data_IF_132925453143
#
_entry.id   IF_132925453143
#
_cell.length_a   1.000
_cell.length_b   1.000
_cell.length_c   1.000
_cell.angle_alpha   90.00
_cell.angle_beta   90.00
_cell.angle_gamma   90.00
#
_symmetry.space_group_name_H-M   'P 1'
#
loop_
_entity.id
_entity.type
_entity.pdbx_description
1 polymer ?
#
# COMPACT_ATOMS: atom_id res chain seq x y z
N UNK A 1 51.34 -60.94 -43.31
CA UNK A 1 51.65 -60.40 -44.86
C UNK A 1 50.35 -59.66 -44.82
N UNK A 2 50.57 -58.01 -45.39
CA UNK A 2 51.83 -57.02 -44.90
C UNK A 2 51.06 -55.89 -44.59
N UNK A 3 51.68 -54.76 -43.80
CA UNK A 3 51.37 -53.68 -43.55
C UNK A 3 50.67 -52.51 -44.59
N UNK A 4 50.07 -51.81 -44.60
CA UNK A 4 50.61 -50.27 -44.56
C UNK A 4 49.71 -49.38 -43.72
N UNK A 5 50.37 -48.48 -43.03
CA UNK A 5 49.75 -47.01 -42.70
C UNK A 5 49.05 -46.17 -43.28
N UNK A 6 48.38 -45.51 -42.96
CA UNK A 6 48.34 -43.95 -42.47
C UNK A 6 47.20 -42.70 -42.40
N UNK A 7 48.38 -41.84 -41.10
CA UNK A 7 47.31 -40.70 -40.49
C UNK A 7 46.51 -39.79 -41.91
N UNK A 8 45.71 -39.41 -42.03
CA UNK A 8 44.99 -37.88 -42.23
C UNK A 8 44.50 -37.00 -40.93
N UNK A 9 44.93 -36.81 -40.36
CA UNK A 9 44.13 -35.41 -39.35
C UNK A 9 43.65 -34.54 -40.19
N UNK A 10 42.05 -34.45 -40.12
CA UNK A 10 41.22 -33.19 -40.25
C UNK A 10 40.40 -32.66 -38.98
N UNK A 11 41.19 -31.29 -38.78
CA UNK A 11 40.82 -30.41 -37.69
C UNK A 11 39.51 -30.25 -37.87
N UNK A 12 38.69 -30.33 -37.33
CA UNK A 12 37.23 -30.20 -36.95
C UNK A 12 37.39 -28.66 -36.11
N UNK A 13 37.60 -27.40 -37.31
CA UNK A 13 37.47 -26.35 -36.23
C UNK A 13 36.65 -25.69 -35.26
N UNK A 14 36.75 -25.63 -34.05
CA UNK A 14 35.89 -25.64 -33.25
C UNK A 14 34.94 -24.21 -33.57
N UNK A 15 33.78 -24.66 -32.62
CA UNK A 15 32.76 -23.78 -32.69
C UNK A 15 33.28 -22.14 -32.07
N UNK A 16 32.83 -21.67 -32.55
CA UNK A 16 33.10 -20.31 -31.47
C UNK A 16 32.75 -19.97 -30.50
N UNK A 17 33.55 -19.58 -29.19
CA UNK A 17 32.87 -18.95 -27.90
C UNK A 17 31.65 -18.62 -27.84
N UNK A 18 30.43 -18.98 -27.42
CA UNK A 18 29.20 -18.52 -26.86
C UNK A 18 29.58 -17.46 -26.17
N UNK A 19 29.54 -16.04 -25.76
CA UNK A 19 29.79 -14.93 -25.52
C UNK A 19 28.36 -14.84 -24.44
N UNK A 20 28.19 -15.43 -23.16
CA UNK A 20 27.68 -15.36 -22.36
C UNK A 20 27.42 -13.82 -22.00
N UNK A 21 26.59 -12.97 -22.30
CA UNK A 21 26.00 -11.69 -22.19
C UNK A 21 25.40 -11.68 -20.61
N UNK A 22 26.34 -11.96 -19.76
CA UNK A 22 25.65 -11.55 -18.52
C UNK A 22 25.30 -9.83 -18.30
N UNK A 23 23.86 -10.29 -18.22
CA UNK A 23 23.34 -9.13 -17.98
C UNK A 23 23.95 -8.37 -17.06
N UNK A 24 24.00 -6.83 -17.29
CA UNK A 24 24.72 -6.04 -16.47
C UNK A 24 24.23 -5.55 -14.69
N UNK A 25 24.83 -5.90 -13.50
CA UNK A 25 24.52 -6.17 -12.02
C UNK A 25 23.21 -5.08 -11.93
N UNK A 26 22.02 -6.04 -11.54
CA UNK A 26 20.97 -4.43 -11.67
C UNK A 26 20.97 -4.18 -9.92
N UNK A 27 21.13 -3.17 -9.44
CA UNK A 27 21.23 -2.75 -8.38
C UNK A 27 19.95 -2.45 -8.15
N UNK A 28 19.17 -3.04 -7.79
CA UNK A 28 17.71 -3.28 -7.19
C UNK A 28 18.37 -2.52 -5.94
N UNK A 29 17.94 -1.20 -5.67
CA UNK A 29 18.19 -0.64 -4.21
C UNK A 29 16.70 -1.36 -3.62
N UNK A 30 16.44 -2.49 -2.71
CA UNK A 30 15.53 -2.93 -1.92
C UNK A 30 15.68 -2.34 -0.84
N UNK A 31 14.93 -1.14 -1.04
CA UNK A 31 14.63 -0.41 0.25
C UNK A 31 13.67 -1.44 1.20
N UNK A 32 14.29 -1.60 2.53
CA UNK A 32 13.94 -2.59 3.25
C UNK A 32 12.50 -1.87 3.93
N UNK A 33 11.53 -1.58 3.46
CA UNK A 33 10.40 -1.42 4.16
C UNK A 33 10.49 -2.67 5.60
N UNK A 34 11.27 -2.52 6.49
CA UNK A 34 10.69 -2.80 8.18
C UNK A 34 9.91 -1.65 8.19
N UNK A 35 8.56 -1.63 7.97
CA UNK A 35 7.80 -0.98 8.25
C UNK A 35 7.48 -0.90 9.85
N UNK A 36 8.41 0.06 10.70
CA UNK A 36 8.00 0.09 11.97
C UNK A 36 7.14 0.98 11.64
N UNK A 37 5.76 0.52 12.56
CA UNK A 37 4.23 0.12 12.57
C UNK A 37 4.32 1.97 12.73
N UNK A 38 3.51 2.82 12.11
CA UNK A 38 3.76 4.06 12.13
C UNK A 38 2.97 4.84 13.28
N UNK A 39 3.17 4.62 14.83
CA UNK A 39 2.88 5.57 15.76
C UNK A 39 3.07 6.99 15.64
N UNK A 40 1.52 7.63 15.57
CA UNK A 40 1.48 9.23 15.73
C UNK A 40 2.37 9.66 17.41
N UNK A 41 3.49 10.44 16.88
CA UNK A 41 3.52 11.52 18.10
C UNK A 41 3.48 12.71 18.48
N UNK A 42 3.53 13.37 19.34
CA UNK A 42 3.40 14.57 19.93
C UNK A 42 4.36 15.94 18.62
N UNK A 43 3.87 16.19 17.80
CA UNK A 43 5.22 17.00 17.21
C UNK A 43 5.69 16.56 15.73
N UNK A 44 5.39 15.28 15.51
CA UNK A 44 6.08 14.86 14.09
C UNK A 44 4.70 14.20 13.25
N UNK A 45 4.08 14.94 12.99
CA UNK A 45 2.65 15.04 12.16
C UNK A 45 2.84 14.83 11.03
N UNK A 46 3.82 15.32 10.57
CA UNK A 46 4.46 15.62 9.01
C UNK A 46 4.76 14.32 8.47
N UNK A 47 5.79 14.11 9.20
CA UNK A 47 6.57 12.90 8.94
C UNK A 47 5.80 11.72 9.41
N UNK A 48 4.84 11.19 10.13
CA UNK A 48 3.68 10.43 10.30
C UNK A 48 2.78 10.29 9.11
N UNK A 49 1.99 11.31 9.11
CA UNK A 49 1.11 11.51 7.74
C UNK A 49 2.03 10.86 6.63
N UNK A 50 3.97 11.26 6.29
CA UNK A 50 4.34 10.80 4.99
C UNK A 50 4.25 8.91 5.37
N UNK A 51 4.53 8.49 6.57
CA UNK A 51 4.55 7.29 6.61
C UNK A 51 3.12 6.55 6.52
N UNK A 52 2.45 6.87 6.91
CA UNK A 52 0.59 6.68 6.94
C UNK A 52 0.24 6.66 5.59
N UNK A 53 0.50 7.29 4.37
CA UNK A 53 0.45 7.74 3.02
C UNK A 53 1.08 5.97 2.48
N UNK A 54 2.38 6.00 2.80
CA UNK A 54 3.30 4.89 2.38
C UNK A 54 2.78 3.34 2.82
N UNK A 55 2.29 3.53 4.17
CA UNK A 55 1.67 2.26 4.92
C UNK A 55 0.40 1.81 4.28
N UNK A 56 -0.55 2.57 4.16
CA UNK A 56 -1.87 2.68 3.72
C UNK A 56 -1.85 2.32 1.81
N UNK A 57 -1.10 2.99 1.52
CA UNK A 57 -0.86 3.05 -0.36
C UNK A 57 -0.39 1.40 -0.48
N UNK A 58 0.71 1.32 0.35
CA UNK A 58 1.53 -0.20 0.49
C UNK A 58 0.32 -1.63 0.39
N UNK A 59 -0.33 -1.31 0.95
CA UNK A 59 -1.45 -2.16 1.08
C UNK A 59 -2.84 -2.33 0.68
N UNK A 60 -3.17 -0.63 -0.07
CA UNK A 60 -4.59 -0.78 -0.92
C UNK A 60 -4.55 0.80 -1.08
N UNK A 61 -4.18 0.91 -2.57
CA UNK A 61 -4.24 2.34 -3.07
C UNK A 61 -5.72 3.06 -2.91
N UNK A 62 -6.62 2.01 -3.19
CA UNK A 62 -7.78 2.83 -3.41
C UNK A 62 -8.10 3.08 -1.27
N UNK A 63 -8.08 2.41 -0.64
CA UNK A 63 -7.98 2.69 0.70
C UNK A 63 -7.05 4.19 1.02
N UNK A 64 -6.35 4.47 0.59
CA UNK A 64 -5.57 5.95 0.80
C UNK A 64 -6.65 6.77 0.32
N UNK A 65 -7.13 6.74 -0.98
CA UNK A 65 -7.83 7.74 -1.95
C UNK A 65 -9.15 8.05 -0.82
N UNK A 66 -10.02 6.47 -0.11
CA UNK A 66 -10.68 7.04 0.75
C UNK A 66 -10.44 7.97 1.91
N UNK A 67 -9.65 7.70 2.56
CA UNK A 67 -8.51 8.70 3.30
C UNK A 67 -8.55 10.02 2.94
N UNK A 68 -8.28 10.28 1.52
CA UNK A 68 -8.51 11.72 0.95
C UNK A 68 -9.19 12.66 0.62
N UNK A 69 -10.00 11.59 -0.19
CA UNK A 69 -11.12 12.52 -0.88
C UNK A 69 -12.52 11.81 -0.15
N UNK A 70 -12.66 10.75 0.72
CA UNK A 70 -13.61 10.34 1.77
C UNK A 70 -14.87 9.27 0.46
N UNK A 71 -15.15 8.56 1.37
CA UNK A 71 -15.77 7.83 0.17
C UNK A 71 -17.13 8.52 -0.57
N UNK A 72 -17.19 8.35 -1.53
CA UNK A 72 -18.65 9.48 -2.29
C UNK A 72 -19.51 8.34 -3.09
N UNK A 73 -19.56 6.92 -2.56
CA UNK A 73 -20.65 6.03 -2.73
C UNK A 73 -21.59 5.45 -0.90
N UNK A 74 -21.12 6.47 -0.39
CA UNK A 74 -21.93 6.29 0.79
C UNK A 74 -23.39 6.11 0.59
N UNK A 75 -24.06 5.33 0.72
CA UNK A 75 -25.74 5.19 0.96
C UNK A 75 -26.15 5.73 2.09
N UNK A 76 -25.92 6.98 1.98
CA UNK A 76 -26.56 7.77 3.16
C UNK A 76 -27.48 8.29 2.01
N UNK A 77 -28.86 7.89 3.14
CA UNK A 77 -30.25 8.51 3.02
C UNK A 77 -30.37 9.49 4.24
N UNK A 78 -31.33 10.40 3.79
CA UNK A 78 -32.24 10.96 4.90
C UNK A 78 -33.73 10.53 4.64
N UNK A 79 -33.98 10.40 6.35
CA UNK A 79 -36.03 9.78 6.00
C UNK A 79 -36.28 11.44 5.95
N UNK A 80 -38.06 11.29 6.13
CA UNK A 80 -38.64 12.52 5.65
C UNK A 80 -38.54 13.36 7.35
N UNK A 81 -37.77 13.01 8.11
CA UNK A 81 -37.61 14.16 9.34
C UNK A 81 -35.89 14.19 9.45
N UNK A 82 -35.05 13.78 8.74
CA UNK A 82 -33.88 14.35 8.62
C UNK A 82 -32.70 13.49 9.05
N UNK A 83 -33.45 12.28 9.52
CA UNK A 83 -32.18 11.06 10.23
C UNK A 83 -31.34 10.74 9.28
N UNK A 84 -29.98 10.57 9.41
CA UNK A 84 -29.50 9.99 9.00
C UNK A 84 -29.45 7.94 8.58
N UNK A 85 -30.20 7.54 7.38
CA UNK A 85 -30.21 6.30 7.25
C UNK A 85 -28.64 5.60 6.77
N UNK A 86 -28.27 4.54 6.83
CA UNK A 86 -27.37 3.66 6.68
C UNK A 86 -27.92 2.82 5.93
N UNK A 87 -28.01 3.14 3.98
CA UNK A 87 -28.53 1.91 3.36
C UNK A 87 -27.99 0.29 3.55
N UNK A 88 -28.11 -0.64 3.39
CA UNK A 88 -26.80 -1.98 2.95
C UNK A 88 -26.27 -1.72 2.26
N UNK A 89 -25.70 -2.10 1.63
CA UNK A 89 -24.49 -2.23 0.40
C UNK A 89 -25.44 -3.47 0.01
N UNK A 90 -25.99 -2.82 -1.48
CA UNK A 90 -26.82 -4.17 -2.57
C UNK A 90 -26.40 -4.34 -3.82
N UNK A 91 -25.04 -3.56 -4.27
CA UNK A 91 -23.89 -3.95 -5.16
C UNK A 91 -23.19 -5.03 -5.02
N UNK A 92 -22.27 -5.39 -5.20
CA UNK A 92 -20.57 -5.74 -5.08
C UNK A 92 -19.27 -4.92 -4.79
N UNK A 93 -19.56 -3.79 -5.57
CA UNK A 93 -18.86 -2.64 -5.56
C UNK A 93 -19.60 -1.95 -4.23
N UNK A 94 -20.44 -2.02 -3.92
CA UNK A 94 -20.51 -1.20 -2.82
C UNK A 94 -20.54 -1.98 -1.39
N UNK A 95 -20.54 -2.95 -1.54
CA UNK A 95 -19.85 -3.93 -0.81
C UNK A 95 -18.46 -3.86 -0.31
N UNK A 96 -17.68 -3.86 -1.57
CA UNK A 96 -15.99 -4.01 -1.74
C UNK A 96 -15.72 -2.48 -0.71
N UNK A 97 -16.65 -1.40 -1.69
CA UNK A 97 -16.10 -0.05 -0.35
C UNK A 97 -16.72 0.17 0.65
N UNK A 98 -17.62 -0.72 1.34
CA UNK A 98 -17.95 -0.64 2.39
C UNK A 98 -16.45 -1.08 3.18
N UNK A 99 -16.13 -2.38 3.12
CA UNK A 99 -14.84 -3.17 3.03
C UNK A 99 -13.57 -2.23 3.29
N UNK A 100 -13.44 -1.52 2.00
CA UNK A 100 -12.22 -0.48 2.28
C UNK A 100 -11.97 0.60 2.92
N UNK A 101 -13.59 1.32 3.04
CA UNK A 101 -13.84 2.20 4.37
C UNK A 101 -13.50 1.85 5.45
N UNK A 102 -14.01 0.65 6.01
CA UNK A 102 -13.31 -0.06 7.47
C UNK A 102 -12.37 -0.27 7.86
N UNK A 103 -11.58 -0.91 6.39
CA UNK A 103 -10.05 -1.43 6.44
C UNK A 103 -9.21 0.31 6.88
N UNK A 104 -9.33 1.64 6.19
CA UNK A 104 -8.72 2.45 5.99
C UNK A 104 -9.39 2.80 7.27
N UNK A 105 -10.00 3.31 8.28
CA UNK A 105 -10.58 3.76 9.46
C UNK A 105 -9.63 2.53 9.95
N UNK A 106 -9.68 1.34 10.17
CA UNK A 106 -8.85 0.32 11.23
C UNK A 106 -7.36 0.81 11.29
N UNK A 107 -7.05 0.86 9.78
CA UNK A 107 -5.09 1.46 9.56
C UNK A 107 -5.01 2.45 10.33
N UNK A 108 -6.00 3.55 9.97
CA UNK A 108 -5.98 4.89 10.58
C UNK A 108 -5.67 4.64 12.38
N UNK A 109 -6.41 4.08 12.67
CA UNK A 109 -6.79 3.86 14.34
C UNK A 109 -6.42 3.01 15.01
N UNK A 110 -5.42 2.36 14.59
CA UNK A 110 -4.46 1.06 14.83
C UNK A 110 -2.84 2.23 15.56
N UNK A 111 -2.61 3.10 14.34
CA UNK A 111 -1.77 3.93 14.50
C UNK A 111 -1.62 4.77 15.83
N UNK A 112 -3.18 5.41 15.83
CA UNK A 112 -2.68 6.13 16.86
C UNK A 112 -1.84 5.35 18.23
N UNK A 113 -1.62 6.30 19.40
CA UNK A 113 -1.63 5.68 20.52
C UNK A 113 -2.73 5.47 21.47
N UNK A 114 -3.17 4.20 22.47
CA UNK A 114 -4.24 3.94 22.85
C UNK A 114 -5.02 4.99 23.64
N UNK A 115 -3.90 5.84 24.27
CA UNK A 115 -4.63 6.74 25.19
C UNK A 115 -5.56 8.05 24.00
N UNK A 116 -5.29 8.01 23.25
CA UNK A 116 -6.14 8.88 21.88
C UNK A 116 -7.21 8.45 21.38
N UNK A 117 -7.12 7.16 20.93
CA UNK A 117 -8.22 6.00 20.22
C UNK A 117 -9.33 6.45 20.39
N UNK A 118 -9.88 5.88 22.02
CA UNK A 118 -10.97 6.79 22.51
C UNK A 118 -11.67 8.09 21.44
N UNK A 119 -11.00 9.23 21.21
CA UNK A 119 -11.20 10.34 20.92
C UNK A 119 -11.82 9.89 19.76
N UNK A 120 -11.91 9.29 18.49
CA UNK A 120 -11.79 9.14 17.01
C UNK A 120 -12.42 7.79 17.03
N UNK A 121 -12.99 6.95 17.79
CA UNK A 121 -13.68 5.55 17.09
C UNK A 121 -15.48 6.13 16.62
N UNK A 122 -15.73 6.94 17.18
CA UNK A 122 -16.84 7.84 16.98
C UNK A 122 -17.35 7.92 15.53
N UNK A 123 -16.01 8.33 15.20
CA UNK A 123 -16.24 8.72 13.27
C UNK A 123 -16.28 7.68 12.54
N UNK A 124 -17.62 7.71 12.03
CA UNK A 124 -18.11 6.87 11.16
C UNK A 124 -17.44 6.92 9.71
N UNK A 125 -16.15 7.73 9.61
CA UNK A 125 -15.42 8.08 8.02
C UNK A 125 -13.89 8.04 8.32
N UNK A 126 -13.01 7.14 7.67
CA UNK A 126 -11.93 7.56 7.58
C UNK A 126 -11.60 9.22 7.35
N UNK A 127 -12.05 10.02 6.11
CA UNK A 127 -11.16 11.44 6.15
C UNK A 127 -12.25 11.71 6.87
N UNK A 128 -13.18 11.72 7.98
CA UNK A 128 -13.08 12.63 9.57
C UNK A 128 -11.84 12.54 10.49
N UNK A 129 -11.46 10.93 10.42
CA UNK A 129 -10.50 10.53 11.43
C UNK A 129 -9.43 11.48 10.85
N UNK A 130 -8.78 11.15 9.87
CA UNK A 130 -7.65 11.96 9.03
C UNK A 130 -7.45 13.34 9.34
N UNK A 131 -9.08 14.31 9.28
CA UNK A 131 -8.91 15.31 9.40
C UNK A 131 -8.66 15.76 10.41
N UNK A 132 -10.00 15.15 11.40
CA UNK A 132 -9.59 15.30 13.29
C UNK A 132 -8.10 15.36 13.58
N UNK A 133 -7.44 14.17 13.02
CA UNK A 133 -6.02 13.94 13.10
C UNK A 133 -4.99 15.03 13.14
N UNK A 134 -4.90 15.80 11.63
CA UNK A 134 -4.17 16.84 11.12
C UNK A 134 -4.78 18.00 12.06
N UNK A 135 -6.24 18.37 12.34
CA UNK A 135 -6.30 19.00 13.14
C UNK A 135 -5.84 19.29 14.64
N UNK A 136 -5.66 17.82 14.97
CA UNK A 136 -5.11 18.34 16.56
C UNK A 136 -3.97 18.15 16.29
N UNK A 137 -2.95 17.14 15.66
CA UNK A 137 -1.73 16.81 15.70
C UNK A 137 -0.99 17.55 14.51
N UNK A 138 -1.53 18.13 13.49
CA UNK A 138 -0.56 18.99 12.80
C UNK A 138 -0.74 20.34 12.71
N UNK A 139 -0.75 20.66 14.20
CA UNK A 139 -1.48 21.95 14.09
C UNK A 139 -0.63 23.24 13.27
N UNK A 140 -1.03 24.41 13.38
CA UNK A 140 -0.85 25.43 12.75
C UNK A 140 -0.03 25.80 13.40
N UNK A 141 1.62 25.93 13.32
CA UNK A 141 2.51 26.95 13.44
C UNK A 141 1.81 28.23 13.53
#
# INVERSE_FOLDING_TARGET
MSDTDSLVNSVHEGDPPEQKVTPPPQITTVTSLSTKFPYLKKGEYDIWAMKMHNYISSTDLQCWNIVQKGNSQKNITSDTEGNIIIAPPVTVEEHMQVQREEKARTMLLTTLPDEHIGDFYHMIDAKQIWSTIKARFGGNA
#
